data_IF_576177803841
#
_entry.id   IF_576177803841
#
_cell.length_a   1.000
_cell.length_b   1.000
_cell.length_c   1.000
_cell.angle_alpha   90.00
_cell.angle_beta   90.00
_cell.angle_gamma   90.00
#
_symmetry.space_group_name_H-M   'P 1'
#
loop_
_entity.id
_entity.type
_entity.pdbx_description
1 polymer ?
#
# COMPACT_ATOMS: atom_id res chain seq x y z
N UNK A 1 -20.75 33.78 11.55
CA UNK A 1 -19.44 33.38 11.51
C UNK A 1 -18.87 31.94 11.80
N UNK A 2 -18.22 31.91 10.75
CA UNK A 2 -17.61 30.62 10.91
C UNK A 2 -16.99 30.23 12.07
N UNK A 3 -17.27 28.82 12.81
CA UNK A 3 -16.49 28.28 13.88
C UNK A 3 -15.17 28.80 14.31
N UNK A 4 -13.96 28.58 15.32
CA UNK A 4 -13.00 28.29 15.28
C UNK A 4 -12.72 26.95 14.77
N UNK A 5 -13.58 25.83 14.80
CA UNK A 5 -13.05 24.69 14.57
C UNK A 5 -13.49 24.57 13.21
N UNK A 6 -14.16 25.29 12.07
CA UNK A 6 -14.23 25.67 11.03
C UNK A 6 -13.13 25.88 10.24
N UNK A 7 -12.47 26.77 10.67
CA UNK A 7 -11.13 27.60 10.36
C UNK A 7 -10.13 27.17 10.85
N UNK A 8 -10.02 25.86 11.79
CA UNK A 8 -8.78 24.87 11.95
C UNK A 8 -9.27 23.54 10.69
N UNK A 9 -10.34 23.29 10.45
CA UNK A 9 -10.65 22.03 9.53
C UNK A 9 -9.91 22.27 7.80
N UNK A 10 -10.25 23.72 7.89
CA UNK A 10 -10.12 24.43 6.50
C UNK A 10 -8.52 24.69 5.98
N UNK A 11 -8.05 25.14 7.34
CA UNK A 11 -6.31 24.89 7.47
C UNK A 11 -5.80 23.85 7.27
N UNK A 12 -6.19 22.50 8.31
CA UNK A 12 -5.86 21.22 8.24
C UNK A 12 -6.26 20.41 7.38
N UNK A 13 -7.13 21.48 6.07
CA UNK A 13 -7.08 20.47 4.89
C UNK A 13 -6.78 20.57 3.85
N UNK A 14 -5.55 21.45 4.16
CA UNK A 14 -4.59 21.40 3.29
C UNK A 14 -3.21 20.90 3.86
N UNK A 15 -2.72 20.25 4.51
CA UNK A 15 -1.80 19.68 4.93
C UNK A 15 -1.61 19.55 6.84
N UNK A 16 -0.30 18.81 7.22
CA UNK A 16 -0.24 19.14 8.87
C UNK A 16 0.37 20.28 9.22
N UNK A 17 -0.02 20.81 9.95
CA UNK A 17 0.68 22.26 10.79
C UNK A 17 0.62 22.11 12.76
N UNK A 18 1.57 22.58 13.10
CA UNK A 18 1.75 22.90 14.60
C UNK A 18 1.04 23.59 14.66
N UNK A 19 0.69 23.68 16.24
CA UNK A 19 -0.04 24.47 16.41
C UNK A 19 0.17 26.02 17.00
N UNK A 20 1.51 26.45 16.84
CA UNK A 20 1.99 27.33 16.20
C UNK A 20 1.73 28.35 14.91
N UNK A 21 1.76 27.80 14.05
CA UNK A 21 1.25 28.08 13.11
C UNK A 21 -0.50 28.14 12.58
N UNK A 22 -0.97 27.23 13.57
CA UNK A 22 -2.54 27.65 13.24
C UNK A 22 -2.84 29.21 13.89
N UNK A 23 -2.18 29.21 15.21
CA UNK A 23 -2.40 30.31 15.90
C UNK A 23 -2.03 31.71 14.82
N UNK A 24 -0.79 31.63 13.72
CA UNK A 24 -0.95 32.29 13.03
C UNK A 24 -1.32 33.10 12.33
N UNK A 25 -2.07 31.67 11.34
CA UNK A 25 -2.54 31.60 10.51
C UNK A 25 -3.99 32.09 10.72
N UNK A 26 -4.99 31.70 11.87
CA UNK A 26 -6.10 32.31 12.17
C UNK A 26 -5.84 33.45 13.04
N UNK A 27 -5.09 33.88 13.63
CA UNK A 27 -4.87 35.12 14.29
C UNK A 27 -5.84 35.09 15.55
N UNK A 28 -5.90 33.97 16.51
CA UNK A 28 -6.29 33.25 17.54
C UNK A 28 -5.33 32.74 18.76
N UNK A 29 -5.82 33.05 20.17
CA UNK A 29 -4.83 32.37 21.02
C UNK A 29 -4.80 30.83 20.98
N UNK A 30 -3.42 30.45 21.29
CA UNK A 30 -2.78 29.44 22.22
C UNK A 30 -3.98 28.61 22.95
N UNK A 31 -4.28 28.91 23.92
CA UNK A 31 -5.39 28.22 24.40
C UNK A 31 -6.48 28.30 23.39
N UNK A 32 -7.12 28.69 22.71
CA UNK A 32 -7.85 28.99 21.79
C UNK A 32 -8.09 27.98 20.45
N UNK A 33 -6.87 27.77 20.18
CA UNK A 33 -6.47 26.75 18.88
C UNK A 33 -6.42 25.04 20.32
N UNK A 34 -5.93 24.91 21.59
CA UNK A 34 -6.02 23.69 21.90
C UNK A 34 -7.19 23.61 22.30
N UNK A 35 -8.14 23.96 22.81
CA UNK A 35 -9.30 23.87 22.54
C UNK A 35 -10.10 23.41 21.17
N UNK A 36 -10.02 24.29 20.61
CA UNK A 36 -10.35 23.91 19.24
C UNK A 36 -10.03 22.30 19.14
N UNK A 37 -8.83 22.44 19.04
CA UNK A 37 -7.88 20.55 18.40
C UNK A 37 -8.28 19.71 19.26
N UNK A 38 -8.96 20.03 20.67
CA UNK A 38 -9.46 18.99 21.81
C UNK A 38 -10.95 18.55 21.21
N UNK A 39 -11.73 19.98 20.77
CA UNK A 39 -12.83 19.60 20.55
C UNK A 39 -13.36 18.76 18.77
N UNK A 40 -11.96 18.75 18.39
CA UNK A 40 -12.12 17.90 16.85
C UNK A 40 -11.80 15.99 17.55
N UNK A 41 -11.39 15.89 18.47
CA UNK A 41 -11.17 14.40 18.62
C UNK A 41 -10.81 13.80 17.80
N UNK A 42 -11.50 12.75 17.56
CA UNK A 42 -10.46 11.73 16.30
C UNK A 42 -10.68 12.09 15.00
N UNK A 43 -11.21 13.41 14.60
CA UNK A 43 -11.01 13.75 13.78
C UNK A 43 -9.38 14.35 13.18
N UNK A 44 -8.69 14.23 14.08
CA UNK A 44 -7.51 15.12 14.08
C UNK A 44 -5.99 13.63 14.11
N UNK A 45 -5.06 13.65 13.48
CA UNK A 45 -3.84 12.80 14.09
C UNK A 45 -3.22 13.64 14.69
N UNK A 46 -2.29 13.06 15.64
CA UNK A 46 -1.39 14.20 16.18
C UNK A 46 -0.04 13.59 15.40
N UNK A 47 1.29 13.87 14.81
CA UNK A 47 1.94 13.73 14.49
C UNK A 47 3.67 14.18 15.74
N UNK A 48 4.51 13.30 15.49
CA UNK A 48 5.34 13.95 16.28
C UNK A 48 5.94 13.74 17.78
N UNK A 49 6.37 14.37 18.63
CA UNK A 49 6.69 14.69 19.91
C UNK A 49 6.90 16.19 20.32
N UNK A 50 6.33 16.00 21.67
CA UNK A 50 7.01 17.87 22.48
C UNK A 50 6.50 18.93 21.34
N UNK A 51 7.82 19.81 20.98
CA UNK A 51 8.07 20.90 20.47
C UNK A 51 7.86 20.70 18.72
N UNK A 52 8.05 19.73 18.35
CA UNK A 52 7.75 18.98 17.18
C UNK A 52 6.41 18.78 16.38
N UNK A 53 4.84 18.40 17.55
CA UNK A 53 3.99 18.08 17.51
C UNK A 53 3.52 18.81 16.13
N UNK A 54 2.70 18.03 15.13
CA UNK A 54 2.16 18.85 14.05
C UNK A 54 0.90 18.30 13.99
N UNK A 55 -0.50 18.92 13.81
CA UNK A 55 -1.92 17.82 13.50
C UNK A 55 -2.01 17.89 12.20
N UNK A 56 -3.08 16.89 11.58
CA UNK A 56 -3.45 16.48 10.29
C UNK A 56 -4.61 16.44 10.42
N UNK A 57 -5.43 16.50 9.52
CA UNK A 57 -7.17 16.44 9.04
C UNK A 57 -6.90 14.74 8.83
N UNK A 58 -7.89 13.96 9.29
CA UNK A 58 -7.83 12.80 9.16
C UNK A 58 -8.96 13.02 7.58
N UNK A 59 -8.63 11.98 6.87
CA UNK A 59 -9.15 12.00 5.33
C UNK A 59 -10.25 10.89 5.48
N UNK A 60 -11.52 10.84 6.28
CA UNK A 60 -12.26 9.83 6.01
C UNK A 60 -13.61 9.78 4.89
N UNK A 61 -13.01 10.83 3.66
CA UNK A 61 -13.31 10.94 2.51
C UNK A 61 -13.11 9.58 1.19
N UNK A 62 -11.87 9.54 1.71
CA UNK A 62 -10.85 8.71 0.56
C UNK A 62 -11.29 7.18 0.89
N UNK A 63 -12.33 6.99 1.59
CA UNK A 63 -13.10 5.18 2.31
C UNK A 63 -12.00 4.06 2.33
N UNK A 64 -11.03 4.72 3.04
CA UNK A 64 -10.11 4.06 4.25
C UNK A 64 -10.16 4.56 5.44
N UNK A 65 -9.90 3.55 6.01
CA UNK A 65 -9.87 3.36 7.60
C UNK A 65 -8.74 3.58 8.30
N UNK A 66 -8.94 3.33 9.25
CA UNK A 66 -6.93 3.27 10.22
C UNK A 66 -6.88 1.55 9.05
N UNK A 67 -5.17 1.48 8.90
CA UNK A 67 -5.32 0.73 8.58
C UNK A 67 -3.89 -0.18 9.79
N UNK A 68 -3.99 -1.54 10.34
CA UNK A 68 -3.03 -1.81 11.08
C UNK A 68 -2.00 -2.48 10.07
N UNK A 69 -0.75 -2.55 10.30
CA UNK A 69 0.54 -2.15 9.45
C UNK A 69 0.87 -3.55 10.41
N UNK A 70 1.38 -5.15 10.07
CA UNK A 70 1.95 -5.89 10.53
C UNK A 70 3.16 -6.16 9.99
N UNK A 71 4.28 -6.83 10.31
CA UNK A 71 5.99 -7.00 9.97
C UNK A 71 5.82 -8.77 10.39
N UNK A 72 5.95 -9.10 9.17
CA UNK A 72 6.52 -10.73 9.22
C UNK A 72 7.80 -10.29 10.03
N UNK A 73 8.65 -11.04 10.68
CA UNK A 73 10.27 -10.80 11.48
C UNK A 73 10.52 -12.35 10.92
N UNK A 74 11.89 -12.11 10.51
CA UNK A 74 12.81 -13.04 10.27
C UNK A 74 12.60 -14.42 11.19
N UNK A 75 12.05 -14.92 12.35
CA UNK A 75 11.90 -16.07 12.65
C UNK A 75 10.52 -16.32 12.40
N UNK A 76 9.62 -16.04 11.33
CA UNK A 76 8.65 -16.15 10.83
C UNK A 76 6.93 -15.64 11.50
N UNK A 77 7.13 -14.82 12.67
CA UNK A 77 6.34 -14.15 13.85
C UNK A 77 5.98 -12.97 13.11
N UNK A 78 4.86 -12.72 13.06
CA UNK A 78 3.87 -11.74 12.96
C UNK A 78 3.64 -10.56 14.32
N UNK A 79 4.16 -9.43 13.97
CA UNK A 79 4.39 -8.04 14.81
C UNK A 79 3.60 -7.14 13.95
N UNK A 80 2.88 -6.58 15.05
CA UNK A 80 2.09 -5.35 15.28
C UNK A 80 3.55 -4.17 14.99
N UNK A 81 3.39 -3.33 13.88
CA UNK A 81 4.26 -2.23 13.73
C UNK A 81 3.48 -0.68 13.97
N UNK A 82 1.81 -1.04 13.53
CA UNK A 82 1.48 0.10 14.51
C UNK A 82 0.29 0.64 13.71
N UNK A 83 -0.35 1.81 13.39
CA UNK A 83 -1.83 2.24 12.23
C UNK A 83 -0.98 3.38 11.54
N UNK A 84 -1.53 3.02 10.39
CA UNK A 84 -1.60 3.70 9.16
C UNK A 84 -3.07 4.60 9.03
N UNK A 85 -2.86 6.01 8.84
CA UNK A 85 -4.43 6.60 8.99
C UNK A 85 -4.04 7.63 7.75
N UNK A 86 -5.15 7.67 7.07
CA UNK A 86 -5.48 8.83 5.52
C UNK A 86 -5.52 10.06 6.55
N UNK A 87 -4.88 10.90 6.03
CA UNK A 87 -4.54 12.36 6.33
C UNK A 87 -5.12 13.00 5.08
N UNK A 88 -5.43 14.25 5.56
CA UNK A 88 -5.91 15.96 4.17
C UNK A 88 -4.12 16.10 3.99
N UNK A 89 -3.70 16.69 2.34
CA UNK A 89 -5.33 16.38 1.67
C UNK A 89 -5.08 15.04 0.98
N UNK A 90 -3.95 14.62 0.85
CA UNK A 90 -3.65 13.30 0.00
C UNK A 90 -2.43 12.49 0.76
N UNK A 91 -2.09 12.77 1.97
CA UNK A 91 -1.08 12.17 2.74
C UNK A 91 -1.21 10.50 3.42
N UNK A 92 -0.37 10.27 4.73
CA UNK A 92 -0.84 9.31 5.64
C UNK A 92 -0.34 9.81 6.43
N UNK A 93 -0.57 9.20 7.89
CA UNK A 93 0.35 9.10 9.08
C UNK A 93 0.28 8.17 9.92
N UNK A 94 2.00 7.74 9.81
CA UNK A 94 1.83 6.55 10.50
C UNK A 94 2.11 6.70 12.50
N UNK A 95 1.53 6.04 12.88
CA UNK A 95 1.76 5.80 14.25
C UNK A 95 2.19 4.89 14.62
N UNK A 96 3.22 4.58 15.55
CA UNK A 96 4.00 2.87 15.42
C UNK A 96 3.93 2.87 16.99
N UNK A 97 3.49 1.40 17.74
CA UNK A 97 3.51 1.17 18.41
C UNK A 97 4.73 1.04 19.98
N UNK A 98 5.91 1.87 19.30
CA UNK A 98 6.62 2.54 19.66
C UNK A 98 6.83 3.77 19.90
N UNK A 99 5.39 4.55 19.88
CA UNK A 99 5.46 6.23 20.35
C UNK A 99 5.95 7.06 18.94
N UNK A 100 6.78 6.60 18.03
CA UNK A 100 7.46 7.09 16.47
C UNK A 100 5.86 7.38 15.51
N UNK A 101 5.86 8.82 15.41
CA UNK A 101 4.80 9.07 14.31
C UNK A 101 5.74 9.75 13.86
N UNK A 102 5.13 9.01 12.09
CA UNK A 102 5.61 9.63 10.93
C UNK A 102 4.55 10.45 9.68
N UNK A 103 5.41 10.92 9.10
CA UNK A 103 4.14 11.84 8.29
C UNK A 103 4.85 11.35 6.83
N UNK A 104 3.62 11.21 5.92
CA UNK A 104 3.90 10.91 4.36
C UNK A 104 2.91 11.88 3.44
N UNK A 105 3.30 12.52 2.30
CA UNK A 105 2.96 13.26 2.03
C UNK A 105 1.96 12.95 0.30
N UNK A 106 2.22 11.37 0.60
CA UNK A 106 1.58 10.56 -0.58
C UNK A 106 2.12 9.37 0.32
N UNK A 107 1.94 7.98 -0.74
CA UNK A 107 2.16 6.50 -0.03
C UNK A 107 3.66 6.39 0.36
N UNK A 108 3.49 6.26 1.97
CA UNK A 108 4.88 6.09 2.53
C UNK A 108 5.74 5.24 1.60
N UNK A 109 7.39 5.57 1.26
CA UNK A 109 7.92 4.78 0.57
C UNK A 109 8.12 3.28 0.67
N UNK A 110 8.11 3.12 1.85
CA UNK A 110 8.31 1.99 2.36
C UNK A 110 7.06 1.02 1.90
N UNK A 111 6.10 1.30 1.35
CA UNK A 111 5.05 0.61 0.52
C UNK A 111 4.86 1.18 -1.26
N UNK A 112 6.35 1.46 -1.32
CA UNK A 112 6.04 1.95 -3.03
C UNK A 112 6.47 0.69 -3.74
N UNK A 113 7.53 -0.79 -3.06
CA UNK A 113 7.34 -1.48 -4.12
C UNK A 113 6.84 -2.59 -3.81
N UNK A 114 5.45 -2.82 -2.76
CA UNK A 114 3.98 -2.96 -2.76
C UNK A 114 3.19 -3.05 -3.91
N UNK A 115 3.20 -2.33 -4.48
CA UNK A 115 2.38 -1.71 -5.60
C UNK A 115 2.46 -2.70 -6.69
N UNK A 116 1.21 -3.03 -6.87
CA UNK A 116 0.75 -3.99 -8.01
C UNK A 116 1.55 -2.96 -9.44
N UNK A 117 2.28 -3.13 -10.06
CA UNK A 117 3.03 -3.30 -11.23
C UNK A 117 3.75 -3.97 -12.38
N UNK A 118 4.57 -3.23 -13.12
CA UNK A 118 4.62 -4.06 -14.14
C UNK A 118 3.42 -5.35 -14.51
N UNK A 119 3.93 -6.34 -15.13
CA UNK A 119 3.59 -7.49 -15.78
C UNK A 119 2.30 -7.99 -14.93
N UNK A 120 2.80 -8.40 -13.63
CA UNK A 120 1.44 -9.05 -12.83
C UNK A 120 0.58 -8.11 -12.46
N UNK A 121 0.93 -7.15 -12.29
CA UNK A 121 0.31 -5.64 -12.08
C UNK A 121 -0.60 -5.44 -12.56
N UNK A 122 -0.32 -5.01 -14.28
CA UNK A 122 -1.23 -5.15 -15.34
C UNK A 122 -2.84 -6.44 -15.21
N UNK A 123 -1.87 -7.64 -15.05
CA UNK A 123 -2.66 -8.91 -15.33
C UNK A 123 -3.56 -9.12 -13.55
N UNK A 124 -3.43 -8.31 -12.50
CA UNK A 124 -4.23 -8.33 -11.73
C UNK A 124 -5.18 -7.20 -12.06
N UNK A 125 -4.94 -6.28 -12.45
CA UNK A 125 -5.44 -4.92 -12.36
C UNK A 125 -6.72 -5.20 -13.47
N UNK A 126 -6.96 -5.50 -14.57
CA UNK A 126 -7.57 -6.44 -15.22
C UNK A 126 -8.63 -7.79 -14.94
N UNK A 127 -8.18 -8.66 -13.95
CA UNK A 127 -9.21 -9.22 -13.14
C UNK A 127 -9.83 -8.86 -12.07
N UNK A 128 -9.10 -7.64 -11.33
CA UNK A 128 -9.71 -7.43 -9.76
C UNK A 128 -10.47 -6.29 -10.16
N UNK A 129 -10.08 -5.09 -11.01
CA UNK A 129 -9.91 -4.25 -10.62
C UNK A 129 -11.54 -3.77 -10.56
N UNK A 130 -12.31 -4.31 -11.01
CA UNK A 130 -13.75 -3.93 -11.89
C UNK A 130 -14.59 -4.14 -10.57
N UNK A 131 -13.92 -5.75 -9.63
CA UNK A 131 -14.35 -6.45 -8.54
C UNK A 131 -14.04 -4.91 -7.24
N UNK A 132 -13.12 -4.35 -7.29
CA UNK A 132 -12.66 -3.81 -6.22
C UNK A 132 -13.00 -2.39 -6.53
N UNK A 133 -13.89 -2.04 -7.44
CA UNK A 133 -14.29 -0.49 -8.12
C UNK A 133 -13.65 0.14 -7.81
N UNK A 134 -11.72 -0.24 -8.69
CA UNK A 134 -11.01 0.19 -9.11
C UNK A 134 -10.69 1.03 -10.83
N UNK A 135 -10.17 1.85 -11.34
CA UNK A 135 -9.41 1.99 -12.55
C UNK A 135 -9.04 0.95 -13.10
N UNK A 136 -9.61 0.63 -14.32
CA UNK A 136 -9.13 -0.84 -14.79
C UNK A 136 -7.71 -0.31 -15.67
N UNK A 137 -6.70 0.76 -15.71
CA UNK A 137 -5.02 0.77 -15.80
C UNK A 137 -4.77 1.48 -14.92
N UNK A 138 -4.06 0.29 -14.49
CA UNK A 138 -2.55 0.66 -13.53
C UNK A 138 -2.11 2.69 -12.97
N UNK A 139 -1.88 3.19 -14.43
CA UNK A 139 -1.28 4.21 -14.48
C UNK A 139 -2.62 5.17 -14.27
N UNK A 140 -3.71 4.76 -13.69
CA UNK A 140 -5.05 5.66 -13.11
C UNK A 140 -5.18 5.52 -11.87
N UNK A 141 -4.14 4.43 -11.25
CA UNK A 141 -4.38 4.43 -9.89
C UNK A 141 -3.62 5.10 -8.88
N UNK A 142 -3.80 6.16 -7.96
CA UNK A 142 -4.11 7.15 -6.86
C UNK A 142 -3.32 5.96 -5.94
N UNK A 143 -2.82 6.59 -5.20
CA UNK A 143 -2.50 5.61 -3.38
C UNK A 143 -3.73 5.53 -2.84
N UNK A 144 -4.54 5.85 -3.21
CA UNK A 144 -6.07 5.17 -2.25
C UNK A 144 -6.08 3.92 -3.24
N UNK A 145 -6.02 4.15 -4.42
CA UNK A 145 -6.15 2.74 -5.37
C UNK A 145 -5.41 1.59 -5.12
N UNK A 146 -4.01 1.69 -4.55
CA UNK A 146 -3.28 0.93 -4.59
C UNK A 146 -3.18 0.20 -3.26
N UNK A 147 -3.77 1.26 -1.62
CA UNK A 147 -4.35 0.59 -0.52
C UNK A 147 -5.05 0.01 -0.61
N UNK A 148 -6.22 -0.01 -1.39
CA UNK A 148 -7.63 -0.90 -1.53
C UNK A 148 -7.48 -1.96 -2.45
N UNK A 149 -6.67 -1.99 -3.33
CA UNK A 149 -6.14 -3.68 -3.81
C UNK A 149 -5.10 -4.43 -3.17
N UNK A 150 -4.39 -3.52 -1.92
CA UNK A 150 -3.49 -4.19 -0.94
C UNK A 150 -4.10 -4.80 0.31
N UNK A 151 -5.22 -4.17 0.68
CA UNK A 151 -5.81 -4.55 1.51
C UNK A 151 -7.09 -5.46 1.39
N UNK A 152 -7.39 -5.68 0.20
CA UNK A 152 -7.94 -6.65 -0.47
C UNK A 152 -7.27 -7.92 -0.63
N UNK A 153 -6.04 -7.50 -1.58
CA UNK A 153 -5.28 -9.21 -1.65
C UNK A 153 -3.57 -9.13 -1.80
N UNK A 154 -3.24 -7.94 -0.43
CA UNK A 154 -1.84 -7.89 -0.08
C UNK A 154 -1.19 -8.90 1.02
N UNK A 155 -1.51 -9.71 0.65
CA UNK A 155 -1.52 -11.03 1.55
C UNK A 155 0.23 -11.54 1.24
N UNK A 156 0.18 -11.61 0.42
CA UNK A 156 1.54 -11.91 -0.55
C UNK A 156 2.67 -11.14 -1.82
N UNK A 157 2.16 -9.76 -1.15
CA UNK A 157 2.51 -9.03 -1.69
C UNK A 157 4.93 -8.71 -1.03
N UNK A 158 4.84 -7.79 -1.87
CA UNK A 158 6.67 -7.69 -2.15
C UNK A 158 7.14 -7.08 -0.82
N UNK A 159 8.08 -7.97 0.12
CA UNK A 159 8.81 -6.82 1.24
C UNK A 159 8.20 -8.32 2.59
N UNK A 160 7.81 -7.73 3.62
CA UNK A 160 7.46 -8.21 4.92
C UNK A 160 6.27 -7.68 6.02
N UNK A 161 5.60 -6.58 5.48
CA UNK A 161 4.56 -5.93 5.68
C UNK A 161 3.29 -6.70 5.18
N UNK A 162 2.28 -6.54 6.42
CA UNK A 162 0.72 -7.17 6.00
C UNK A 162 -0.19 -5.89 6.51
N UNK A 163 -0.70 -5.53 5.51
CA UNK A 163 -1.63 -4.30 6.03
C UNK A 163 -3.62 -5.19 5.95
N UNK A 164 -3.68 -4.62 7.20
CA UNK A 164 -4.98 -4.81 7.73
C UNK A 164 -5.06 -6.27 8.16
N UNK A 165 -6.12 -6.59 8.65
CA UNK A 165 -6.07 -7.81 9.60
C UNK A 165 -6.51 -9.29 8.28
N UNK A 166 -7.57 -8.90 7.48
CA UNK A 166 -7.85 -9.49 6.45
C UNK A 166 -6.25 -9.87 5.71
N UNK A 167 -5.13 -9.25 5.28
CA UNK A 167 -3.80 -9.89 5.15
C UNK A 167 -3.37 -10.62 5.78
N UNK A 168 -2.94 -10.63 7.09
CA UNK A 168 -2.67 -10.86 8.30
C UNK A 168 -3.52 -12.36 8.19
N UNK A 169 -4.48 -12.26 8.57
CA UNK A 169 -5.43 -13.69 8.28
C UNK A 169 -4.85 -14.81 7.77
N UNK A 170 -5.23 -14.06 6.28
CA UNK A 170 -4.96 -14.80 4.96
C UNK A 170 -3.68 -15.47 5.09
N UNK A 171 -2.33 -14.53 5.75
CA UNK A 171 -1.46 -14.17 5.48
C UNK A 171 -1.12 -16.41 6.51
N UNK A 172 -1.79 -16.08 7.11
CA UNK A 172 -1.92 -17.06 8.94
C UNK A 172 -2.25 -18.73 8.11
N UNK A 173 -3.86 -18.17 7.41
CA UNK A 173 -4.30 -19.16 6.48
C UNK A 173 -3.69 -20.19 5.23
N UNK A 174 -2.96 -19.27 4.93
CA UNK A 174 -2.63 -20.06 3.94
C UNK A 174 -1.93 -21.20 3.44
N UNK A 175 -2.18 -22.27 3.33
CA UNK A 175 -1.12 -23.24 3.75
C UNK A 175 0.15 -23.91 2.95
N UNK A 176 1.25 -24.24 3.26
CA UNK A 176 2.79 -24.37 3.16
C UNK A 176 2.34 -24.98 1.62
N UNK A 177 3.53 -24.42 0.85
CA UNK A 177 3.25 -24.15 -0.57
C UNK A 177 3.56 -25.84 -1.21
N UNK A 178 3.01 -25.89 -2.06
CA UNK A 178 2.78 -27.17 -2.92
C UNK A 178 4.03 -27.47 -3.55
N UNK A 179 5.84 -28.69 -3.93
CA UNK A 179 6.05 -28.39 -4.74
C UNK A 179 5.53 -28.71 -6.11
N UNK A 180 5.59 -27.94 -7.30
CA UNK A 180 5.57 -27.77 -8.61
C UNK A 180 6.69 -28.32 -9.82
N UNK A 181 6.91 -29.73 -10.55
CA UNK A 181 7.16 -29.77 -11.64
C UNK A 181 7.90 -29.14 -12.20
N UNK A 182 8.97 -28.94 -12.95
CA UNK A 182 9.28 -27.84 -13.74
C UNK A 182 8.58 -28.09 -15.31
N UNK A 183 8.12 -29.72 -15.29
CA UNK A 183 7.04 -29.90 -16.34
C UNK A 183 5.89 -29.33 -16.70
N UNK A 184 5.70 -28.46 -15.36
CA UNK A 184 3.96 -27.93 -15.28
C UNK A 184 4.51 -26.60 -15.56
N UNK A 185 5.69 -26.05 -15.94
CA UNK A 185 6.04 -24.75 -15.71
C UNK A 185 5.15 -23.86 -16.69
N UNK A 186 4.90 -24.85 -18.18
CA UNK A 186 4.14 -24.20 -19.51
C UNK A 186 2.73 -23.98 -19.45
N UNK A 187 2.25 -25.01 -17.70
CA UNK A 187 0.81 -24.74 -18.01
C UNK A 187 0.63 -23.38 -16.78
N UNK A 188 1.68 -23.27 -16.14
CA UNK A 188 1.39 -22.06 -14.84
C UNK A 188 1.90 -20.49 -15.51
N UNK A 189 3.18 -20.46 -16.49
CA UNK A 189 3.31 -19.44 -17.57
C UNK A 189 1.40 -19.35 -18.57
N UNK A 190 0.84 -20.20 -19.06
CA UNK A 190 -0.50 -19.68 -19.70
C UNK A 190 -1.24 -18.91 -18.67
N UNK A 191 -1.63 -20.00 -17.27
CA UNK A 191 -1.97 -19.43 -16.26
C UNK A 191 -1.71 -17.78 -16.05
N UNK A 192 -0.71 -17.61 -15.73
CA UNK A 192 0.09 -16.03 -15.56
C UNK A 192 -0.40 -15.29 -16.58
N UNK A 193 -0.08 -15.38 -17.85
CA UNK A 193 -0.87 -14.30 -18.99
C UNK A 193 -2.40 -14.27 -18.74
N UNK A 194 -3.02 -15.27 -18.43
CA UNK A 194 -4.44 -15.04 -18.07
C UNK A 194 -4.68 -14.86 -16.64
N UNK A 195 -4.09 -14.34 -16.02
CA UNK A 195 -4.03 -13.75 -14.61
C UNK A 195 -4.40 -14.82 -13.62
N UNK A 196 -4.79 -15.95 -13.65
CA UNK A 196 -4.44 -16.83 -13.03
C UNK A 196 -3.65 -17.20 -12.02
N UNK A 197 -2.69 -16.37 -11.86
CA UNK A 197 -1.68 -16.50 -10.37
C UNK A 197 -1.92 -16.04 -9.40
N UNK A 198 -1.65 -17.07 -8.07
CA UNK A 198 -1.40 -16.97 -6.98
C UNK A 198 -0.60 -16.23 -6.60
N UNK A 199 -0.67 -15.30 -5.88
CA UNK A 199 0.21 -14.57 -4.54
C UNK A 199 1.84 -14.38 -5.19
N UNK A 200 1.77 -13.01 -6.58
CA UNK A 200 2.70 -12.22 -6.09
C UNK A 200 2.23 -11.05 -7.05
N UNK A 201 3.21 -9.92 -6.05
CA UNK A 201 2.76 -8.65 -6.56
C UNK A 201 4.04 -8.34 -7.26
N UNK A 202 5.45 -9.11 -7.66
CA UNK A 202 7.12 -9.06 -7.99
C UNK A 202 6.66 -8.06 -9.19
N UNK A 203 7.34 -6.95 -8.88
CA UNK A 203 8.07 -6.20 -10.07
C UNK A 203 8.47 -6.31 -11.60
N UNK A 204 8.19 -5.18 -12.32
CA UNK A 204 8.68 -5.71 -14.04
C UNK A 204 8.13 -5.96 -14.77
N UNK A 205 8.11 -5.44 -16.31
CA UNK A 205 7.78 -5.55 -17.31
C UNK A 205 7.84 -7.36 -18.04
N UNK A 206 8.63 -7.91 -18.02
CA UNK A 206 9.02 -9.54 -17.89
C UNK A 206 8.11 -10.31 -17.21
N UNK A 207 7.39 -10.70 -18.24
CA UNK A 207 6.16 -12.22 -18.18
C UNK A 207 6.80 -12.83 -16.71
N UNK A 208 6.17 -13.64 -16.18
CA UNK A 208 6.64 -13.93 -14.76
C UNK A 208 5.47 -14.83 -13.99
N UNK A 209 5.84 -16.00 -13.22
CA UNK A 209 5.09 -16.08 -12.11
C UNK A 209 5.80 -16.63 -10.98
N UNK A 210 5.25 -16.61 -9.87
CA UNK A 210 6.15 -17.66 -8.36
C UNK A 210 5.39 -19.09 -8.60
N UNK A 211 6.54 -19.82 -7.79
CA UNK A 211 6.00 -21.31 -7.84
C UNK A 211 6.85 -21.81 -6.74
N UNK A 212 6.80 -22.70 -6.17
CA UNK A 212 7.77 -23.73 -5.11
C UNK A 212 7.98 -24.96 -5.66
N UNK A 213 9.14 -24.98 -5.68
CA UNK A 213 9.68 -26.43 -6.38
C UNK A 213 10.43 -26.85 -4.90
N UNK A 214 11.79 -27.46 -4.88
CA UNK A 214 12.75 -27.34 -4.34
C UNK A 214 13.05 -25.76 -2.99
N UNK A 215 12.64 -24.99 -3.47
CA UNK A 215 12.98 -23.62 -2.82
C UNK A 215 11.40 -22.59 -3.66
N UNK A 216 11.36 -21.71 -3.15
CA UNK A 216 10.40 -20.50 -3.82
C UNK A 216 10.99 -19.89 -4.98
N UNK A 217 10.88 -19.85 -6.22
CA UNK A 217 11.72 -19.35 -7.22
C UNK A 217 10.23 -18.16 -8.32
N UNK A 218 10.95 -17.48 -9.00
CA UNK A 218 10.25 -16.48 -10.00
C UNK A 218 11.02 -17.04 -10.74
N UNK A 219 9.82 -17.58 -12.02
CA UNK A 219 10.11 -18.31 -12.62
C UNK A 219 9.61 -17.03 -14.74
N UNK A 220 10.68 -16.67 -14.75
CA UNK A 220 10.72 -15.79 -15.62
C UNK A 220 10.68 -16.37 -17.67
N UNK A 221 9.48 -16.04 -17.94
CA UNK A 221 9.18 -16.43 -19.35
C UNK A 221 8.84 -15.67 -20.59
N UNK A 222 8.78 -16.22 -21.70
CA UNK A 222 8.16 -15.33 -22.94
C UNK A 222 7.26 -15.81 -23.58
N UNK A 223 5.85 -15.24 -24.16
CA UNK A 223 4.96 -15.65 -24.79
C UNK A 223 5.24 -16.46 -25.91
N UNK A 224 4.40 -17.50 -26.23
CA UNK A 224 4.59 -18.52 -27.13
C UNK A 224 4.37 -17.34 -28.63
N UNK A 225 3.49 -16.37 -28.82
CA UNK A 225 3.77 -15.38 -29.68
C UNK A 225 4.66 -15.21 -30.51
N UNK A 226 4.43 -15.45 -31.82
CA UNK A 226 5.57 -15.03 -33.06
C UNK A 226 6.00 -13.53 -33.29
N UNK A 227 6.45 -12.64 -32.62
CA UNK A 227 6.51 -11.14 -32.52
C UNK A 227 7.52 -10.47 -32.09
N UNK A 228 7.60 -9.46 -32.70
CA UNK A 228 8.96 -8.71 -32.21
C UNK A 228 8.85 -8.41 -30.81
N UNK A 229 8.48 -8.03 -29.75
CA UNK A 229 8.34 -8.16 -28.38
C UNK A 229 8.46 -9.72 -27.78
N UNK A 230 8.22 -10.60 -28.40
CA UNK A 230 8.36 -12.34 -27.89
C UNK A 230 9.55 -12.11 -28.00
N UNK A 231 10.05 -12.09 -29.50
CA UNK A 231 11.64 -12.45 -29.83
C UNK A 231 12.59 -11.50 -28.84
N UNK A 232 12.62 -10.21 -28.69
CA UNK A 232 13.32 -9.78 -27.85
C UNK A 232 12.99 -9.99 -26.33
N UNK A 233 12.33 -10.46 -26.08
CA UNK A 233 12.19 -10.98 -24.57
C UNK A 233 12.96 -12.42 -24.24
N UNK A 234 12.58 -13.20 -25.39
CA UNK A 234 13.50 -14.60 -25.72
C UNK A 234 15.27 -14.26 -25.94
N UNK A 235 15.49 -13.15 -26.09
CA UNK A 235 17.26 -13.07 -26.51
C UNK A 235 17.29 -12.20 -25.33
N UNK A 236 16.64 -11.43 -24.21
CA UNK A 236 16.97 -11.23 -22.77
C UNK A 236 17.32 -12.23 -22.18
N UNK A 237 15.78 -13.19 -22.05
CA UNK A 237 16.05 -14.39 -21.07
C UNK A 237 17.02 -15.07 -21.79
N UNK A 238 17.69 -15.44 -22.65
CA UNK A 238 19.19 -16.02 -23.32
C UNK A 238 20.32 -15.23 -22.56
N UNK A 239 20.22 -14.30 -22.63
CA UNK A 239 21.13 -13.38 -21.72
C UNK A 239 21.24 -12.78 -20.16
N UNK A 240 20.49 -13.27 -19.69
CA UNK A 240 20.06 -13.90 -18.08
C UNK A 240 20.56 -15.13 -17.28
N UNK A 241 21.24 -15.90 -18.14
CA UNK A 241 21.60 -17.07 -17.69
C UNK A 241 23.45 -17.03 -17.88
#
# INVERSE_FOLDING_TARGET
>A
MRSHADRLLHHLGQGPLSARQLVENIGISQPTVSRALTGLGDGIVRIGTGRAIQYALRDTGRGLGEIPVYRVAADGTIRRLGILAPVRPEGFAMQQDDGTSLYSAGLPWWLLDMRPQGFLGRVYAERHSTALGLPPRLTEWTDTHVLRALLAHGHDAVGNLLLGDIARERFLDTPPPTPVDPTEYPAHAEAAERGDVPGSSAGGEQPKFVAFADRHVLVKFSSAEDNPVACRWRDLLAAEH
#
